data_IF_885523201709
#
_entry.id   IF_885523201709
#
_cell.length_a   1.000
_cell.length_b   1.000
_cell.length_c   1.000
_cell.angle_alpha   90.00
_cell.angle_beta   90.00
_cell.angle_gamma   90.00
#
_symmetry.space_group_name_H-M   'P 1'
#
loop_
_entity.id
_entity.type
_entity.pdbx_description
1 polymer ?
#
# COMPACT_ATOMS: atom_id res chain seq x y z
N UNK A 1 -12.78 0.61 6.03
CA UNK A 1 -12.04 -0.40 5.09
C UNK A 1 -13.91 -0.17 3.85
N UNK A 2 -13.28 -0.12 2.34
CA UNK A 2 -14.24 0.07 1.68
C UNK A 2 -14.11 -1.46 1.27
N UNK A 3 -15.27 -1.81 2.07
CA UNK A 3 -15.33 -3.51 2.44
C UNK A 3 -15.94 -4.45 1.39
N UNK A 4 -15.46 -4.03 0.19
CA UNK A 4 -15.82 -5.00 -1.38
C UNK A 4 -14.38 -4.95 -1.69
N UNK A 5 -13.95 -3.84 -1.78
CA UNK A 5 -12.15 -3.83 -2.22
C UNK A 5 -11.21 -5.23 -1.33
N UNK A 6 -11.17 -6.33 -2.29
CA UNK A 6 -10.22 -7.10 -1.61
C UNK A 6 -9.12 -7.39 -2.49
N UNK A 7 -8.23 -6.61 -3.48
CA UNK A 7 -7.21 -7.01 -3.94
C UNK A 7 -6.12 -6.00 -3.63
N UNK A 8 -6.25 -4.57 -2.83
CA UNK A 8 -5.50 -3.68 -2.79
C UNK A 8 -6.14 -2.18 -2.61
N UNK A 9 -5.12 -1.73 -2.51
CA UNK A 9 -5.70 -0.07 -2.58
C UNK A 9 -4.68 0.67 -3.16
N UNK A 10 -5.25 2.04 -4.46
CA UNK A 10 -4.79 2.30 -5.17
C UNK A 10 -5.05 4.00 -4.62
N UNK A 11 -3.52 4.76 -4.46
CA UNK A 11 -3.13 5.67 -3.93
C UNK A 11 -2.84 6.48 -5.00
N UNK A 12 -3.87 7.67 -5.32
CA UNK A 12 -3.43 8.46 -6.59
C UNK A 12 -3.05 9.94 -5.64
N UNK A 13 -2.52 10.80 -5.82
CA UNK A 13 -1.78 12.65 -5.61
C UNK A 13 -3.01 12.73 -4.94
N UNK A 14 -2.85 13.31 -3.80
CA UNK A 14 -3.89 13.96 -2.67
C UNK A 14 -3.34 14.58 -1.84
N UNK A 15 -3.61 14.98 -0.54
CA UNK A 15 -3.55 15.95 0.64
C UNK A 15 -3.26 15.08 1.52
N UNK A 16 -3.26 15.48 2.99
CA UNK A 16 -3.44 15.39 4.47
C UNK A 16 -4.39 13.92 4.13
N UNK A 17 -5.51 14.09 4.08
CA UNK A 17 -6.93 12.88 4.21
C UNK A 17 -6.12 11.86 2.95
N UNK A 18 -5.81 11.42 1.81
CA UNK A 18 -4.74 10.44 1.38
C UNK A 18 -3.97 10.06 2.59
N UNK A 19 -3.03 11.00 2.74
CA UNK A 19 -1.66 10.76 3.77
C UNK A 19 -2.37 9.80 4.70
N UNK A 20 -3.50 9.85 5.62
CA UNK A 20 -4.19 9.80 6.85
C UNK A 20 -4.32 8.05 6.55
N UNK A 21 -5.35 8.18 4.75
CA UNK A 21 -5.41 6.85 4.87
C UNK A 21 -4.51 5.72 4.20
N UNK A 22 -3.66 6.55 3.96
CA UNK A 22 -2.41 5.94 3.31
C UNK A 22 -1.08 5.08 4.59
N UNK A 23 -1.58 5.84 5.97
CA UNK A 23 -0.30 5.52 6.90
C UNK A 23 -1.46 4.12 7.97
N UNK A 24 -3.27 4.73 7.47
CA UNK A 24 -3.99 3.69 8.04
C UNK A 24 -4.69 2.29 7.16
N UNK A 25 -3.84 1.83 6.42
CA UNK A 25 -3.85 0.96 6.06
C UNK A 25 -2.24 0.25 6.05
N UNK A 26 -1.27 1.18 6.23
CA UNK A 26 -0.30 0.60 6.31
C UNK A 26 -0.13 0.13 7.93
N UNK A 27 -0.75 0.95 9.18
CA UNK A 27 -0.71 0.11 9.74
C UNK A 27 -1.78 -0.99 10.41
N UNK A 28 -3.05 -1.36 9.34
CA UNK A 28 -3.56 -2.73 9.52
C UNK A 28 -3.44 -3.43 8.68
N UNK A 29 -2.21 -3.30 7.37
CA UNK A 29 -0.91 -4.20 6.94
C UNK A 29 0.14 -4.62 7.82
N UNK A 30 0.84 -3.64 8.97
CA UNK A 30 1.18 -3.92 9.88
C UNK A 30 1.21 -4.54 10.90
N UNK A 31 -0.16 -4.88 11.73
CA UNK A 31 -0.59 -5.45 12.60
C UNK A 31 -1.27 -6.99 12.38
N UNK A 32 -1.60 -6.99 11.09
CA UNK A 32 -2.79 -8.08 10.42
C UNK A 32 -3.91 -7.97 10.80
N UNK A 33 -4.74 -6.79 11.26
CA UNK A 33 -5.57 -6.53 12.08
C UNK A 33 -6.91 -7.71 11.44
N UNK A 34 -6.91 -7.79 9.49
CA UNK A 34 -7.78 -8.40 8.98
C UNK A 34 -7.41 -9.98 8.52
N UNK A 35 -6.22 -10.19 9.52
CA UNK A 35 -5.48 -11.40 9.16
C UNK A 35 -4.76 -11.64 7.28
N UNK A 36 -5.15 -10.78 6.73
CA UNK A 36 -4.53 -10.45 5.49
C UNK A 36 -3.85 -9.08 5.26
N UNK A 37 -2.94 -9.36 4.44
CA UNK A 37 -1.87 -8.40 4.02
C UNK A 37 -2.20 -7.67 2.92
N UNK A 38 -2.69 -6.31 2.54
CA UNK A 38 -3.16 -6.28 1.10
C UNK A 38 -2.32 -5.18 0.47
N UNK A 39 -2.02 -5.44 -1.00
CA UNK A 39 -1.21 -4.51 -1.68
C UNK A 39 -1.48 -2.76 -1.81
N UNK A 40 -0.30 -2.41 -1.46
CA UNK A 40 -0.69 -0.80 -1.54
C UNK A 40 0.01 -0.41 -2.31
N UNK A 41 -0.75 0.31 -3.66
CA UNK A 41 -0.44 0.92 -4.71
C UNK A 41 -0.53 2.44 -4.95
N UNK A 42 1.26 2.95 -5.18
CA UNK A 42 1.22 4.59 -5.43
C UNK A 42 0.92 4.76 -7.03
N UNK A 43 -0.04 5.70 -7.44
CA UNK A 43 -0.10 5.87 -8.87
C UNK A 43 0.32 7.51 -8.70
N UNK A 44 1.21 8.12 -9.72
CA UNK A 44 2.55 9.11 -9.73
C UNK A 44 3.37 8.87 -9.09
N UNK A 45 4.15 8.11 -9.26
CA UNK A 45 6.14 8.08 -8.60
C UNK A 45 6.52 9.14 -8.09
N UNK A 46 6.31 10.17 -8.72
CA UNK A 46 7.73 11.47 -8.09
C UNK A 46 6.33 12.02 -7.02
N UNK A 47 5.13 12.21 -7.39
CA UNK A 47 4.81 12.81 -6.12
C UNK A 47 4.62 12.23 -4.88
N UNK A 48 4.54 10.57 -4.96
CA UNK A 48 4.81 10.26 -3.50
C UNK A 48 6.30 10.14 -2.82
N UNK A 49 7.07 10.30 -3.55
CA UNK A 49 8.57 10.01 -3.46
C UNK A 49 9.11 11.38 -3.12
N UNK A 50 8.93 12.50 -4.03
CA UNK A 50 9.79 13.94 -3.80
C UNK A 50 8.67 15.04 -3.30
N UNK A 51 7.58 15.11 -3.93
CA UNK A 51 6.63 15.92 -3.97
C UNK A 51 6.05 16.24 -2.53
N UNK A 52 5.65 14.82 -1.98
CA UNK A 52 5.06 14.87 -0.81
C UNK A 52 5.21 13.25 -0.06
N UNK A 53 6.38 12.95 0.44
CA UNK A 53 7.60 12.04 0.43
C UNK A 53 6.88 11.20 1.74
N UNK A 54 5.85 10.76 1.43
CA UNK A 54 4.91 9.78 2.16
C UNK A 54 5.60 8.23 2.23
N UNK A 55 5.76 7.97 0.67
CA UNK A 55 6.26 6.64 0.39
C UNK A 55 7.21 6.63 1.24
N UNK A 56 8.75 7.14 1.13
CA UNK A 56 10.01 7.28 1.48
C UNK A 56 10.10 6.31 3.09
N UNK A 57 8.70 7.46 3.67
CA UNK A 57 8.42 7.00 5.48
C UNK A 57 7.87 5.23 5.52
N UNK A 58 6.62 5.17 4.37
CA UNK A 58 5.98 3.93 4.71
C UNK A 58 6.98 2.84 4.76
N UNK A 59 8.42 2.85 3.34
CA UNK A 59 9.13 1.87 3.13
C UNK A 59 9.53 1.69 4.60
N UNK A 60 10.19 2.77 5.45
CA UNK A 60 11.28 2.97 6.09
C UNK A 60 10.60 1.92 7.34
N UNK A 61 9.08 2.35 7.69
CA UNK A 61 8.51 1.60 8.33
C UNK A 61 7.71 0.32 8.22
N UNK A 62 7.67 -0.27 7.17
CA UNK A 62 7.58 -1.70 6.59
C UNK A 62 8.83 -2.24 6.46
N UNK A 63 9.58 -1.87 6.84
CA UNK A 63 11.02 -2.56 7.20
C UNK A 63 10.86 -3.88 8.07
N UNK A 64 11.50 -5.07 7.25
CA UNK A 64 11.08 -6.80 8.20
C UNK A 64 9.68 -6.82 8.17
N UNK A 65 8.70 -6.22 7.46
CA UNK A 65 7.20 -6.58 7.76
C UNK A 65 6.60 -7.07 6.34
N UNK A 66 5.85 -8.35 6.43
CA UNK A 66 5.78 -8.63 5.26
C UNK A 66 4.86 -7.77 4.25
N UNK A 67 4.70 -6.85 4.33
CA UNK A 67 3.40 -5.75 3.86
C UNK A 67 4.95 -4.82 2.32
N UNK A 68 5.95 -5.15 3.02
CA UNK A 68 7.34 -4.10 2.32
C UNK A 68 7.10 -4.97 0.73
N UNK A 69 7.13 -6.04 0.71
CA UNK A 69 7.00 -6.83 -1.23
C UNK A 69 5.61 -5.94 -1.08
N UNK A 70 4.74 -5.59 -0.86
CA UNK A 70 3.27 -5.68 -1.42
C UNK A 70 3.36 -3.68 -1.72
N UNK A 71 3.89 -2.94 -1.30
CA UNK A 71 3.99 -1.59 -1.56
C UNK A 71 5.06 -1.13 -3.15
N UNK A 72 4.53 -1.20 -3.63
CA UNK A 72 4.32 -1.01 -5.32
C UNK A 72 4.04 0.97 -6.14
N UNK A 73 4.81 1.17 -6.79
CA UNK A 73 4.47 2.75 -7.70
C UNK A 73 4.56 2.44 -9.20
N UNK A 74 3.32 3.22 -9.49
CA UNK A 74 3.51 3.00 -11.12
C UNK A 74 2.57 4.26 -11.49
N UNK A 75 2.88 4.78 -13.36
CA UNK A 75 2.59 5.76 -13.12
C UNK A 75 1.66 5.88 -14.46
N UNK A 76 1.40 4.61 -15.01
CA UNK A 76 0.47 4.20 -15.95
C UNK A 76 -1.12 2.99 -15.15
N UNK A 77 -1.78 3.39 -15.31
CA UNK A 77 -3.03 2.93 -14.74
C UNK A 77 -2.86 1.33 -15.09
N UNK A 78 -3.01 1.20 -16.25
CA UNK A 78 -2.92 -0.36 -16.64
C UNK A 78 -1.98 -1.18 -16.42
N UNK A 79 -0.79 -0.60 -15.99
CA UNK A 79 0.31 -1.56 -15.01
C UNK A 79 -0.44 -1.49 -13.60
N UNK A 80 -1.01 -1.20 -13.19
CA UNK A 80 -1.28 -0.93 -11.58
C UNK A 80 -2.09 -2.13 -12.28
N UNK A 81 -3.62 -2.03 -12.67
CA UNK A 81 -4.31 -2.83 -12.84
C UNK A 81 -3.30 -4.38 -13.24
N UNK A 82 -2.93 -4.67 -13.79
CA UNK A 82 -1.98 -5.72 -14.33
C UNK A 82 -1.62 -6.30 -12.95
N UNK A 83 -0.94 -5.64 -12.20
CA UNK A 83 -0.22 -5.87 -10.98
C UNK A 83 -1.20 -6.49 -9.53
N UNK A 84 -2.09 -5.43 -9.88
CA UNK A 84 -3.21 -5.96 -8.62
C UNK A 84 -4.13 -7.69 -9.29
N UNK A 85 -4.52 -7.79 -10.71
CA UNK A 85 -4.92 -8.79 -11.01
C UNK A 85 -3.65 -9.63 -10.99
N UNK A 86 -2.09 -9.72 -10.70
CA UNK A 86 -1.67 -10.68 -10.54
C UNK A 86 -0.76 -11.07 -8.99
N UNK A 87 -1.40 -9.89 -8.54
CA UNK A 87 -0.78 -9.99 -6.86
C UNK A 87 -1.89 -9.88 -5.84
N UNK A 88 -2.26 -11.06 -5.54
CA UNK A 88 -3.34 -11.08 -4.35
C UNK A 88 -2.73 -10.85 -3.00
N UNK A 89 -3.43 -10.56 -1.98
CA UNK A 89 -3.50 -10.11 -0.44
C UNK A 89 -2.66 -11.63 0.33
N UNK A 90 -1.83 -11.11 0.89
CA UNK A 90 -1.17 -12.34 1.66
C UNK A 90 -1.70 -12.28 3.25
N UNK A 91 -1.79 -14.04 3.39
CA UNK A 91 -2.16 -14.31 4.85
C UNK A 91 -1.26 -13.43 5.78
N UNK A 92 -1.38 -13.08 7.19
CA UNK A 92 -0.52 -12.57 7.54
C UNK A 92 -0.08 -13.35 8.99
N UNK A 93 1.01 -13.08 8.82
CA UNK A 93 1.72 -14.53 9.62
C UNK A 93 2.91 -13.69 10.64
N UNK A 94 2.27 -13.57 12.04
CA UNK A 94 3.12 -12.93 13.28
C UNK A 94 4.68 -13.22 12.79
N UNK A 95 5.11 -12.25 13.46
CA UNK A 95 6.71 -12.41 13.27
C UNK A 95 6.99 -12.53 14.68
N UNK A 96 7.66 -13.86 15.21
CA UNK A 96 8.10 -14.43 15.98
C UNK A 96 9.19 -13.77 17.02
#
# INVERSE_FOLDING_TARGET
MLAIANRGIIFAPGSAGTVQEIFMEATQNHYGVFQLVSPMVFFGTDYWQATLPALPLLRQLATNRQYAQLIATFDDPHAIVAYLLTTAPIVYTPTA
#
